data_IF_428360957833
#
_entry.id   IF_428360957833
#
_cell.length_a   1.000
_cell.length_b   1.000
_cell.length_c   1.000
_cell.angle_alpha   90.00
_cell.angle_beta   90.00
_cell.angle_gamma   90.00
#
_symmetry.space_group_name_H-M   'P 1'
#
loop_
_entity.id
_entity.type
_entity.pdbx_description
1 polymer ?
#
# COMPACT_ATOMS: atom_id res chain seq x y z
N UNK A 1 16.40 -35.16 -40.98
CA UNK A 1 15.56 -33.63 -41.49
C UNK A 1 14.78 -33.60 -40.26
N UNK A 2 14.98 -32.30 -39.45
CA UNK A 2 14.29 -31.31 -38.78
C UNK A 2 13.05 -32.48 -37.17
N UNK A 3 13.64 -31.51 -36.16
CA UNK A 3 13.57 -30.73 -35.38
C UNK A 3 14.03 -30.73 -34.10
N UNK A 4 14.85 -29.44 -33.54
CA UNK A 4 15.33 -29.01 -32.50
C UNK A 4 13.89 -29.21 -31.41
N UNK A 5 13.43 -29.56 -30.55
CA UNK A 5 12.45 -29.14 -29.76
C UNK A 5 13.62 -28.49 -28.70
N UNK A 6 13.23 -27.05 -28.36
CA UNK A 6 13.34 -26.26 -27.60
C UNK A 6 12.33 -26.57 -26.18
N UNK A 7 13.12 -26.51 -25.18
CA UNK A 7 12.64 -26.95 -23.43
C UNK A 7 12.05 -25.17 -23.55
N UNK A 8 11.41 -24.42 -23.56
CA UNK A 8 10.96 -23.32 -22.77
C UNK A 8 10.82 -23.94 -21.63
N UNK A 9 11.85 -23.31 -20.53
CA UNK A 9 10.92 -23.08 -19.03
C UNK A 9 10.11 -22.28 -18.87
N UNK A 10 9.25 -22.50 -18.90
CA UNK A 10 8.33 -22.14 -17.95
C UNK A 10 8.48 -22.23 -16.73
N UNK A 11 9.03 -20.49 -16.83
CA UNK A 11 9.15 -19.86 -15.09
C UNK A 11 7.61 -19.84 -14.77
N UNK A 12 7.28 -20.78 -13.72
CA UNK A 12 6.18 -21.10 -12.68
C UNK A 12 6.34 -19.45 -12.11
N UNK A 13 5.57 -18.70 -12.45
CA UNK A 13 4.63 -17.46 -11.78
C UNK A 13 3.94 -17.57 -10.55
N UNK A 14 4.59 -18.32 -9.51
CA UNK A 14 4.08 -18.55 -8.24
C UNK A 14 4.13 -17.43 -7.41
N UNK A 15 3.71 -16.07 -7.94
CA UNK A 15 3.39 -15.52 -6.49
C UNK A 15 1.67 -15.09 -6.30
N UNK A 16 0.98 -16.07 -6.56
CA UNK A 16 -0.63 -16.53 -5.98
C UNK A 16 -0.75 -16.66 -4.29
N UNK A 17 -0.68 -15.39 -3.64
CA UNK A 17 -1.32 -16.03 -2.16
C UNK A 17 -1.73 -14.25 -1.83
N UNK A 18 -2.76 -14.28 -2.42
CA UNK A 18 -3.85 -12.92 -2.33
C UNK A 18 -4.05 -12.62 -0.88
N UNK A 19 -4.19 -11.59 -0.49
CA UNK A 19 -4.02 -11.25 0.52
C UNK A 19 -5.69 -10.98 1.31
N UNK A 20 -6.52 -12.16 0.88
CA UNK A 20 -8.02 -12.33 0.61
C UNK A 20 -8.22 -12.64 1.75
N UNK A 21 -9.32 -11.61 2.41
CA UNK A 21 -9.61 -12.76 3.90
C UNK A 21 -10.63 -14.47 4.17
N UNK A 22 -9.83 -14.65 4.59
CA UNK A 22 -10.79 -16.27 4.94
C UNK A 22 -12.09 -15.86 5.08
N UNK A 23 -13.19 -16.50 4.24
CA UNK A 23 -14.25 -16.68 4.58
C UNK A 23 -15.19 -17.98 5.79
N UNK A 24 -15.33 -17.84 6.60
CA UNK A 24 -15.54 -19.09 7.23
C UNK A 24 -16.69 -19.75 7.48
N UNK A 25 -17.42 -20.89 8.03
CA UNK A 25 -18.65 -20.98 7.70
C UNK A 25 -19.55 -20.32 8.22
N UNK A 26 -19.06 -20.09 9.68
CA UNK A 26 -20.14 -18.95 9.99
C UNK A 26 -20.57 -17.63 9.71
N UNK A 27 -19.68 -17.11 9.28
CA UNK A 27 -19.71 -16.24 8.57
C UNK A 27 -20.21 -16.47 6.84
N UNK A 28 -20.58 -17.60 6.40
CA UNK A 28 -21.67 -17.85 5.25
C UNK A 28 -22.85 -18.46 5.99
N UNK A 29 -22.99 -18.21 7.04
CA UNK A 29 -24.21 -18.65 7.31
C UNK A 29 -25.06 -17.20 7.73
N UNK A 30 -23.83 -16.45 8.65
CA UNK A 30 -24.60 -14.91 8.91
C UNK A 30 -24.87 -14.33 7.81
N UNK A 31 -24.44 -14.60 6.60
CA UNK A 31 -24.34 -13.65 5.33
C UNK A 31 -25.98 -14.24 4.71
N UNK A 32 -26.64 -15.54 5.11
CA UNK A 32 -27.17 -15.94 4.11
C UNK A 32 -28.74 -15.40 3.94
N UNK A 33 -28.80 -14.83 2.85
CA UNK A 33 -30.05 -14.20 2.27
C UNK A 33 -29.98 -12.41 2.69
N UNK A 34 -28.55 -12.32 2.56
CA UNK A 34 -27.90 -11.29 2.43
C UNK A 34 -28.38 -10.46 0.85
N UNK A 35 -28.70 -9.38 0.53
CA UNK A 35 -29.07 -8.96 -1.24
C UNK A 35 -27.29 -8.73 -1.84
N UNK A 36 -27.12 -9.81 -2.71
CA UNK A 36 -26.15 -9.21 -3.66
C UNK A 36 -26.45 -8.68 -5.20
N UNK A 37 -25.11 -8.26 -5.36
CA UNK A 37 -25.36 -7.23 -7.17
C UNK A 37 -23.82 -8.30 -7.89
N UNK A 38 -24.00 -8.93 -9.07
CA UNK A 38 -22.76 -8.81 -9.59
C UNK A 38 -23.15 -8.36 -11.35
N UNK A 39 -22.24 -7.80 -11.36
CA UNK A 39 -22.40 -7.06 -12.84
C UNK A 39 -20.57 -7.59 -13.34
N UNK A 40 -20.62 -8.56 -14.78
CA UNK A 40 -19.80 -8.93 -15.47
C UNK A 40 -19.31 -8.22 -16.66
N UNK A 41 -18.21 -7.92 -17.33
CA UNK A 41 -18.15 -7.33 -18.96
C UNK A 41 -16.71 -7.77 -18.93
N UNK A 42 -16.31 -7.51 -20.45
CA UNK A 42 -14.62 -7.69 -20.49
C UNK A 42 -13.71 -6.65 -19.79
N UNK A 43 -14.83 -5.83 -19.50
CA UNK A 43 -13.34 -4.70 -18.94
C UNK A 43 -13.08 -4.52 -17.77
N UNK A 44 -14.57 -4.86 -17.34
CA UNK A 44 -14.54 -4.94 -15.22
C UNK A 44 -15.40 -5.82 -15.04
N UNK A 45 -15.60 -6.22 -13.59
CA UNK A 45 -16.40 -6.94 -12.44
C UNK A 45 -16.60 -6.06 -11.44
N UNK A 46 -17.84 -6.14 -11.77
CA UNK A 46 -19.02 -5.23 -10.21
C UNK A 46 -18.90 -6.70 -9.19
N UNK A 47 -19.33 -6.37 -7.61
CA UNK A 47 -19.90 -7.19 -7.08
C UNK A 47 -20.55 -6.47 -5.71
N UNK A 48 -21.14 -6.78 -5.08
CA UNK A 48 -21.58 -5.86 -3.79
C UNK A 48 -22.24 -6.79 -3.02
N UNK A 49 -22.18 -6.53 -1.53
CA UNK A 49 -22.92 -7.58 -0.79
C UNK A 49 -23.58 -5.97 0.63
N UNK A 50 -24.94 -6.80 0.87
CA UNK A 50 -25.61 -5.46 1.41
C UNK A 50 -26.75 -4.78 0.19
N UNK A 51 -26.93 -3.52 1.26
CA UNK A 51 -28.20 -2.71 0.30
C UNK A 51 -27.61 -1.77 -1.35
N UNK A 52 -27.63 -2.81 -2.60
CA UNK A 52 -25.84 -2.30 -3.28
C UNK A 52 -27.30 -1.42 -4.36
N UNK A 53 -28.40 -0.54 -4.19
CA UNK A 53 -29.04 0.03 -4.88
C UNK A 53 -29.92 0.90 -3.70
N UNK A 54 -28.98 1.24 -2.65
CA UNK A 54 -29.50 2.33 -1.82
C UNK A 54 -28.45 3.36 -2.10
N UNK A 55 -28.82 4.36 -2.43
CA UNK A 55 -28.21 5.66 -1.90
C UNK A 55 -27.83 6.01 -0.51
N UNK A 56 -27.06 5.74 -0.12
CA UNK A 56 -26.77 6.06 1.57
C UNK A 56 -26.21 7.39 1.80
N UNK A 57 -26.71 8.15 2.39
CA UNK A 57 -25.80 9.97 2.58
C UNK A 57 -25.62 9.73 3.50
N UNK A 58 -23.90 8.70 4.36
CA UNK A 58 -23.64 8.83 5.84
C UNK A 58 -23.57 10.72 5.94
N UNK A 59 -23.88 10.46 7.74
CA UNK A 59 -24.02 11.76 7.90
C UNK A 59 -23.14 12.77 8.18
N UNK A 60 -21.98 12.23 8.32
CA UNK A 60 -20.21 12.64 8.31
C UNK A 60 -19.58 11.71 8.23
N UNK A 61 -18.56 12.11 7.17
CA UNK A 61 -17.06 10.97 7.47
C UNK A 61 -15.99 11.85 7.98
N UNK A 62 -15.03 11.09 7.99
CA UNK A 62 -13.79 11.36 8.11
C UNK A 62 -12.50 11.23 7.34
N UNK A 63 -11.34 11.33 7.36
CA UNK A 63 -10.49 11.43 6.10
C UNK A 63 -9.72 9.99 7.44
N UNK A 64 -9.30 9.17 6.58
CA UNK A 64 -7.85 8.66 6.82
C UNK A 64 -7.25 7.54 5.77
N UNK A 65 -6.24 7.21 6.34
CA UNK A 65 -5.42 6.69 5.46
C UNK A 65 -4.64 5.00 6.44
N UNK A 66 -4.74 4.25 5.56
CA UNK A 66 -4.45 2.73 5.72
C UNK A 66 -3.45 2.33 4.91
N UNK A 67 -2.01 2.17 5.35
CA UNK A 67 -1.04 1.24 4.57
C UNK A 67 -0.87 0.29 5.58
N UNK A 68 -1.20 -1.24 4.90
CA UNK A 68 -1.05 -2.56 5.63
C UNK A 68 0.20 -3.25 4.73
N UNK A 69 1.00 -3.75 5.15
CA UNK A 69 2.06 -4.56 4.59
C UNK A 69 2.04 -6.09 4.00
N UNK A 70 0.52 -6.46 3.67
CA UNK A 70 -0.16 -7.32 2.98
C UNK A 70 0.00 -8.97 3.79
N UNK A 71 0.17 -9.87 3.66
CA UNK A 71 -0.36 -11.32 4.31
C UNK A 71 -1.29 -11.10 4.63
N UNK A 72 -2.02 -11.84 5.72
CA UNK A 72 -3.56 -11.87 6.67
C UNK A 72 -3.89 -10.58 6.82
N UNK A 73 -4.93 -10.03 6.46
CA UNK A 73 -5.46 -8.46 7.12
C UNK A 73 -5.48 -7.97 8.52
N UNK A 74 -5.74 -7.22 8.57
CA UNK A 74 -5.49 -6.72 10.10
C UNK A 74 -6.53 -6.12 10.37
N UNK A 75 -7.71 -6.93 11.04
CA UNK A 75 -9.25 -6.36 11.28
C UNK A 75 -9.36 -5.24 11.77
N UNK A 76 -8.80 -4.40 12.78
CA UNK A 76 -8.36 -3.29 13.76
C UNK A 76 -8.46 -2.55 12.80
N UNK A 77 -7.74 -2.44 11.46
CA UNK A 77 -7.36 -1.59 10.56
C UNK A 77 -8.63 -1.04 9.63
N UNK A 78 -9.26 -2.23 9.35
CA UNK A 78 -11.08 -2.13 8.71
C UNK A 78 -11.89 -1.42 9.57
N UNK A 79 -12.18 -2.03 11.01
CA UNK A 79 -12.79 -1.48 11.90
C UNK A 79 -12.59 0.28 12.20
N UNK A 80 -11.04 0.08 12.02
CA UNK A 80 -11.08 2.05 11.94
C UNK A 80 -11.35 2.46 10.79
N UNK A 81 -11.34 2.16 9.71
CA UNK A 81 -11.79 2.64 8.81
C UNK A 81 -13.33 2.76 8.82
N UNK A 82 -14.47 1.41 9.26
CA UNK A 82 -15.88 1.90 8.78
C UNK A 82 -16.00 2.89 10.13
N UNK A 83 -15.23 2.88 10.73
CA UNK A 83 -15.57 3.70 12.21
C UNK A 83 -15.69 5.25 11.25
N UNK A 84 -14.92 5.46 10.35
CA UNK A 84 -14.73 6.78 9.40
C UNK A 84 -15.62 7.14 8.75
N UNK A 85 -16.44 5.92 7.60
CA UNK A 85 -17.50 6.18 6.69
C UNK A 85 -18.73 6.60 7.24
N UNK A 86 -18.99 6.17 8.44
CA UNK A 86 -20.46 6.79 9.30
C UNK A 86 -21.73 6.46 8.48
N UNK A 87 -21.43 4.73 7.92
CA UNK A 87 -22.59 3.44 7.84
C UNK A 87 -22.26 3.45 6.36
N UNK A 88 -21.81 4.19 5.73
CA UNK A 88 -22.14 4.11 4.04
C UNK A 88 -21.78 3.21 2.82
N UNK A 89 -21.39 3.16 1.87
CA UNK A 89 -20.61 2.34 0.91
C UNK A 89 -18.99 1.65 0.69
N UNK A 90 -18.64 0.85 1.13
CA UNK A 90 -17.51 0.49 1.15
C UNK A 90 -16.56 -0.26 0.17
N UNK A 91 -16.23 0.49 -0.79
CA UNK A 91 -15.65 -0.22 -1.66
C UNK A 91 -14.31 -0.63 -1.63
N UNK A 92 -13.79 -1.70 -2.15
CA UNK A 92 -12.79 -2.10 -2.54
C UNK A 92 -12.06 -2.39 -3.82
N UNK A 93 -11.15 -1.76 -4.64
CA UNK A 93 -10.75 -1.65 -5.73
C UNK A 93 -9.81 -3.02 -6.30
N UNK A 94 -9.42 -3.68 -7.08
CA UNK A 94 -8.78 -4.54 -7.22
C UNK A 94 -8.95 -4.55 -9.09
N UNK A 95 -7.68 -5.69 -9.70
CA UNK A 95 -7.04 -5.36 -10.95
C UNK A 95 -7.19 -6.80 -11.02
N UNK A 96 -6.98 -8.02 -10.08
CA UNK A 96 -7.71 -9.59 -10.31
C UNK A 96 -8.01 -9.62 -9.37
N UNK A 97 -8.76 -11.39 -9.35
CA UNK A 97 -8.81 -11.83 -8.28
C UNK A 97 -10.43 -11.90 -7.65
N UNK A 98 -11.28 -11.70 -6.60
CA UNK A 98 -12.89 -12.48 -6.62
C UNK A 98 -13.08 -10.92 -5.25
N UNK A 99 -14.23 -10.90 -5.46
CA UNK A 99 -15.12 -10.91 -4.25
C UNK A 99 -14.80 -11.07 -2.90
N UNK A 100 -13.90 -11.49 -2.41
CA UNK A 100 -13.33 -12.30 -1.03
C UNK A 100 -13.54 -11.03 0.16
N UNK A 101 -13.38 -10.02 -0.02
CA UNK A 101 -13.65 -9.17 0.81
C UNK A 101 -15.07 -8.04 1.16
N UNK A 102 -16.19 -8.27 0.43
CA UNK A 102 -17.42 -7.96 0.30
C UNK A 102 -18.29 -8.79 1.37
N UNK A 103 -18.14 -10.09 1.56
CA UNK A 103 -18.95 -10.63 2.68
C UNK A 103 -17.56 -10.62 4.07
N UNK A 104 -16.87 -10.18 4.33
CA UNK A 104 -15.52 -10.35 5.34
C UNK A 104 -15.83 -9.21 5.74
N UNK A 105 -16.09 -7.51 4.96
CA UNK A 105 -16.50 -6.45 5.32
C UNK A 105 -17.74 -6.19 5.78
N UNK A 106 -18.87 -6.69 5.35
CA UNK A 106 -20.32 -6.38 5.49
C UNK A 106 -20.22 -7.10 6.71
N UNK A 107 -19.62 -8.36 6.98
CA UNK A 107 -19.58 -8.94 8.29
C UNK A 107 -18.83 -8.15 9.81
N UNK A 108 -18.40 -7.28 9.39
CA UNK A 108 -17.49 -6.87 10.33
C UNK A 108 -18.81 -5.50 11.26
N UNK A 109 -19.78 -5.42 9.84
CA UNK A 109 -20.98 -4.91 10.11
C UNK A 109 -20.32 -2.85 9.81
N UNK A 110 -21.56 -2.17 10.27
CA UNK A 110 -21.56 -0.74 10.08
C UNK A 110 -21.32 0.31 8.72
N UNK A 111 -21.58 -0.85 7.93
CA UNK A 111 -21.61 -0.20 6.29
C UNK A 111 -23.31 -0.36 5.58
N UNK A 112 -23.92 -0.19 4.85
CA UNK A 112 -24.62 0.05 3.94
C UNK A 112 -24.69 -0.89 3.09
N UNK A 113 -23.40 -1.23 2.46
CA UNK A 113 -22.81 -2.43 1.55
C UNK A 113 -21.04 -1.92 1.79
N UNK A 114 -21.11 -3.71 0.89
CA UNK A 114 -19.54 -3.68 0.99
C UNK A 114 -19.05 -4.74 -0.57
N UNK A 115 -18.39 -3.60 -1.59
CA UNK A 115 -18.60 -3.78 -2.56
C UNK A 115 -17.10 -3.98 -3.28
N UNK A 116 -16.94 -4.64 -4.69
CA UNK A 116 -15.94 -5.30 -5.20
C UNK A 116 -16.05 -4.97 -6.95
N UNK A 117 -14.76 -4.01 -6.83
CA UNK A 117 -14.75 -3.23 -8.28
C UNK A 117 -13.76 -3.71 -8.90
N UNK A 118 -13.21 -4.53 -10.12
CA UNK A 118 -12.25 -5.56 -10.20
C UNK A 118 -12.11 -4.48 -12.14
N UNK A 119 -10.95 -3.87 -12.06
CA UNK A 119 -10.64 -3.13 -13.37
C UNK A 119 -9.88 -4.08 -14.06
N UNK A 120 -10.45 -5.16 -15.08
CA UNK A 120 -9.41 -6.09 -15.85
C UNK A 120 -8.46 -5.75 -16.93
N UNK A 121 -8.43 -4.29 -17.12
CA UNK A 121 -7.87 -3.75 -18.33
C UNK A 121 -7.89 -2.12 -18.12
N UNK A 122 -6.99 -1.57 -19.04
CA UNK A 122 -6.68 -0.81 -19.77
C UNK A 122 -8.45 -0.23 -20.34
N UNK A 123 -8.67 -0.46 -20.71
CA UNK A 123 -10.34 0.00 -21.51
C UNK A 123 -11.34 0.48 -19.62
N UNK A 124 -11.34 -0.89 -18.86
CA UNK A 124 -12.03 -0.66 -17.76
C UNK A 124 -11.81 0.69 -17.39
N UNK A 125 -10.50 1.13 -17.47
CA UNK A 125 -10.34 2.77 -16.86
C UNK A 125 -10.78 4.03 -17.09
N UNK A 126 -12.10 3.57 -18.52
CA UNK A 126 -12.85 4.35 -19.31
C UNK A 126 -13.89 4.20 -19.24
N UNK A 127 -14.64 3.09 -18.64
CA UNK A 127 -15.73 2.87 -18.52
C UNK A 127 -16.08 4.00 -17.69
N UNK A 128 -17.60 4.62 -18.33
CA UNK A 128 -18.13 5.71 -17.13
C UNK A 128 -18.16 5.07 -15.76
N UNK A 129 -19.50 3.39 -16.50
CA UNK A 129 -19.77 3.06 -14.74
C UNK A 129 -18.47 3.12 -13.86
N UNK A 130 -17.71 3.10 -14.47
CA UNK A 130 -16.38 3.17 -13.38
C UNK A 130 -16.16 3.85 -12.56
N UNK A 131 -16.30 4.83 -13.34
CA UNK A 131 -15.64 6.53 -12.51
C UNK A 131 -17.09 6.58 -11.76
N UNK A 132 -18.59 5.91 -11.87
CA UNK A 132 -19.37 6.10 -11.12
C UNK A 132 -19.84 5.84 -9.90
N UNK A 133 -19.09 4.09 -9.72
CA UNK A 133 -19.24 3.32 -8.89
C UNK A 133 -17.60 3.54 -7.89
N UNK A 134 -16.86 3.75 -7.93
CA UNK A 134 -15.55 4.79 -7.62
C UNK A 134 -16.22 6.09 -6.65
N UNK A 135 -17.36 7.06 -7.81
CA UNK A 135 -17.21 8.40 -7.32
C UNK A 135 -18.44 8.27 -5.92
N UNK A 136 -19.27 6.83 -6.26
CA UNK A 136 -20.12 6.44 -5.02
C UNK A 136 -19.88 6.20 -3.61
N UNK A 137 -18.43 5.90 -3.75
CA UNK A 137 -17.88 5.21 -2.27
C UNK A 137 -17.68 6.14 -1.25
N UNK A 138 -18.11 5.91 -0.29
CA UNK A 138 -17.74 6.22 1.32
C UNK A 138 -16.50 5.76 1.83
N UNK A 139 -15.92 4.60 1.80
CA UNK A 139 -14.23 4.11 2.57
C UNK A 139 -13.73 3.61 1.10
N UNK A 140 -13.08 3.71 0.73
CA UNK A 140 -12.05 2.85 -0.54
C UNK A 140 -10.94 2.21 0.14
N UNK A 141 -11.01 0.96 -0.41
CA UNK A 141 -9.38 0.41 -0.49
C UNK A 141 -8.82 -0.52 -1.34
N UNK A 142 -7.74 -0.28 -1.67
CA UNK A 142 -7.15 -1.12 -2.78
C UNK A 142 -6.43 -1.92 -2.09
N UNK A 143 -7.32 -3.24 -3.14
CA UNK A 143 -6.19 -4.78 -2.78
C UNK A 143 -4.82 -4.83 -2.69
N UNK A 144 -4.07 -6.25 -1.96
CA UNK A 144 -3.22 -6.90 -2.83
C UNK A 144 -3.17 -7.06 -4.10
N UNK A 145 -2.38 -7.00 -5.06
CA UNK A 145 -1.95 -7.41 -6.62
C UNK A 145 -0.92 -7.54 -6.86
N UNK A 146 -0.42 -6.79 -8.13
CA UNK A 146 0.65 -6.29 -9.31
C UNK A 146 0.57 -4.84 -8.85
N UNK A 147 1.30 -4.13 -8.36
CA UNK A 147 1.18 -2.72 -8.18
C UNK A 147 1.40 -2.24 -9.57
N UNK A 148 2.55 -2.56 -10.53
CA UNK A 148 2.46 -2.49 -11.90
C UNK A 148 1.01 -2.18 -13.09
N UNK A 149 0.20 -3.21 -12.79
CA UNK A 149 -0.99 -3.38 -12.92
C UNK A 149 -1.98 -2.29 -12.58
N UNK A 150 -2.05 -1.70 -11.12
CA UNK A 150 -2.94 0.03 -10.64
C UNK A 150 -2.11 0.55 -11.59
N UNK A 151 -0.63 1.14 -11.69
CA UNK A 151 -0.31 1.94 -12.50
C UNK A 151 -0.63 2.16 -13.85
N UNK A 152 -0.31 0.90 -14.79
CA UNK A 152 -0.08 0.96 -15.98
C UNK A 152 -1.55 1.13 -16.47
N UNK A 153 -2.61 0.59 -16.01
CA UNK A 153 -3.86 0.48 -15.62
C UNK A 153 -4.75 1.93 -15.84
N UNK A 154 -4.63 2.47 -14.87
CA UNK A 154 -5.05 3.52 -14.17
C UNK A 154 -4.61 5.06 -14.33
N UNK A 155 -3.45 4.85 -14.53
CA UNK A 155 -2.16 6.24 -14.80
C UNK A 155 -3.25 6.84 -16.07
N UNK A 156 -2.94 8.55 -15.97
CA UNK A 156 -4.06 8.90 -16.90
C UNK A 156 -5.32 8.34 -17.64
N UNK A 157 -6.35 8.38 -17.15
CA UNK A 157 -7.38 7.66 -16.96
C UNK A 157 -8.57 8.21 -16.31
N UNK A 158 -9.83 8.35 -16.61
CA UNK A 158 -10.52 8.51 -15.51
C UNK A 158 -11.11 7.91 -14.65
N UNK A 159 -10.36 6.84 -13.97
CA UNK A 159 -10.29 6.33 -12.44
C UNK A 159 -9.10 7.05 -12.10
N UNK A 160 -8.11 7.21 -12.59
CA UNK A 160 -7.12 8.08 -11.27
C UNK A 160 -7.52 9.43 -10.84
N UNK A 161 -9.06 9.96 -12.15
CA UNK A 161 -9.46 11.42 -11.47
C UNK A 161 -10.47 11.10 -10.85
N UNK A 162 -11.33 10.13 -10.50
CA UNK A 162 -12.34 9.58 -10.25
C UNK A 162 -12.17 9.10 -8.57
N UNK A 163 -10.83 8.31 -8.49
CA UNK A 163 -10.31 8.38 -7.16
C UNK A 163 -9.93 9.83 -6.38
N UNK A 164 -9.00 10.55 -7.38
CA UNK A 164 -8.86 11.91 -6.73
C UNK A 164 -10.16 12.79 -6.31
N UNK A 165 -10.49 12.86 -7.00
CA UNK A 165 -12.18 13.35 -6.65
C UNK A 165 -12.78 13.28 -4.98
N UNK A 166 -13.21 11.81 -5.04
CA UNK A 166 -13.66 11.00 -3.98
C UNK A 166 -12.26 11.33 -3.10
N UNK A 167 -11.04 11.88 -3.14
CA UNK A 167 -10.14 12.12 -1.79
C UNK A 167 -10.29 13.45 -1.56
N UNK A 168 -11.40 14.23 -2.57
CA UNK A 168 -11.56 15.63 -2.19
C UNK A 168 -13.04 15.65 -1.11
N UNK A 169 -13.43 14.43 -0.59
CA UNK A 169 -15.02 14.34 -0.07
C UNK A 169 -14.74 14.14 1.30
N UNK A 170 -13.24 13.79 1.89
CA UNK A 170 -12.90 13.48 3.57
C UNK A 170 -13.17 12.30 3.49
N UNK A 171 -13.06 11.15 3.06
CA UNK A 171 -13.39 9.50 3.38
C UNK A 171 -12.04 9.06 3.75
N UNK A 172 -12.55 7.84 4.59
CA UNK A 172 -11.24 7.20 4.50
C UNK A 172 -10.68 6.17 3.35
N UNK A 173 -9.24 6.39 3.26
CA UNK A 173 -8.64 5.51 2.04
C UNK A 173 -7.54 3.98 2.80
N UNK A 174 -7.58 3.24 2.06
CA UNK A 174 -6.67 2.06 2.40
C UNK A 174 -5.97 1.41 1.50
N UNK A 175 -4.86 0.19 2.15
CA UNK A 175 -4.89 -0.34 1.04
C UNK A 175 -4.12 -1.84 1.49
N UNK A 176 -3.56 -2.67 0.67
CA UNK A 176 -2.60 -3.88 1.46
C UNK A 176 -1.72 -3.79 0.40
N UNK A 177 -0.38 -4.66 0.57
CA UNK A 177 0.81 -4.80 -0.23
C UNK A 177 1.09 -3.89 -1.61
N UNK A 178 0.79 -4.14 -2.86
CA UNK A 178 0.19 -3.23 -3.92
C UNK A 178 -0.27 -1.95 -3.63
N UNK A 179 -1.80 -2.41 -2.99
CA UNK A 179 -2.83 -1.32 -2.63
C UNK A 179 -2.08 -0.30 -1.43
N UNK A 180 -1.33 -0.66 -0.83
CA UNK A 180 -0.07 0.26 0.05
C UNK A 180 0.81 1.07 -0.72
N UNK A 181 1.22 0.20 -2.11
CA UNK A 181 2.32 0.93 -2.66
C UNK A 181 2.00 2.06 -3.73
N UNK A 182 0.80 1.79 -4.04
CA UNK A 182 -0.11 3.13 -4.51
C UNK A 182 -0.34 4.37 -4.89
N UNK A 183 -0.68 4.45 -3.16
CA UNK A 183 -1.08 5.72 -1.84
C UNK A 183 -0.60 6.66 -1.87
N UNK A 184 1.04 6.77 -1.69
CA UNK A 184 2.02 7.80 -1.92
C UNK A 184 2.05 8.75 -3.19
N UNK A 185 2.49 9.87 -3.12
CA UNK A 185 2.63 10.76 -4.84
C UNK A 185 4.05 9.70 -5.34
N UNK A 186 4.78 9.10 -4.67
CA UNK A 186 6.23 7.96 -5.17
C UNK A 186 5.76 6.73 -4.99
N UNK A 187 5.66 5.93 -6.30
CA UNK A 187 5.39 4.69 -5.92
C UNK A 187 6.81 3.56 -6.87
N UNK A 188 6.95 2.75 -6.11
CA UNK A 188 7.99 1.69 -6.85
C UNK A 188 7.22 0.88 -7.62
N UNK A 189 6.91 1.12 -8.77
CA UNK A 189 5.99 0.36 -9.89
C UNK A 189 6.20 -0.90 -10.53
N UNK A 190 7.85 -1.47 -10.00
CA UNK A 190 7.76 -2.79 -9.85
C UNK A 190 7.51 -3.33 -11.60
N UNK A 191 7.65 -2.31 -12.53
CA UNK A 191 7.31 -2.52 -13.96
C UNK A 191 8.22 -3.42 -14.47
N UNK A 192 9.23 -4.15 -14.42
CA UNK A 192 10.51 -5.32 -14.64
C UNK A 192 10.62 -5.87 -13.26
N UNK A 193 9.45 -6.23 -12.35
CA UNK A 193 9.64 -7.16 -11.40
C UNK A 193 10.32 -6.68 -10.52
N UNK A 194 10.79 -7.34 -9.54
CA UNK A 194 10.91 -7.06 -8.07
C UNK A 194 12.54 -6.94 -8.13
N UNK A 195 13.41 -5.81 -7.91
CA UNK A 195 14.60 -5.42 -6.98
C UNK A 195 14.87 -5.78 -5.38
N UNK A 196 15.91 -6.83 -5.69
CA UNK A 196 16.40 -7.28 -4.33
C UNK A 196 17.30 -6.46 -3.58
N UNK A 197 17.49 -6.26 -1.86
CA UNK A 197 18.53 -5.19 -1.80
C UNK A 197 20.11 -5.26 -1.42
N UNK A 198 20.34 -6.52 -2.52
CA UNK A 198 22.34 -6.38 -2.65
C UNK A 198 21.88 -5.71 -3.71
N UNK A 199 21.15 -6.10 -5.11
CA UNK A 199 20.78 -5.74 -6.31
C UNK A 199 20.66 -4.41 -6.13
N UNK A 200 19.78 -3.40 -5.47
CA UNK A 200 19.65 -2.09 -5.68
C UNK A 200 20.26 -1.62 -4.73
N UNK A 201 21.32 -1.93 -3.83
CA UNK A 201 22.11 -0.83 -2.73
C UNK A 201 23.74 -1.33 -3.95
N UNK A 202 23.92 -2.54 -4.88
CA UNK A 202 25.28 -2.64 -5.97
C UNK A 202 24.66 -1.34 -7.13
N UNK A 203 23.58 -1.18 -7.47
CA UNK A 203 23.28 -0.38 -8.46
C UNK A 203 21.43 0.24 -8.07
N UNK A 204 21.60 1.76 -7.73
CA UNK A 204 20.83 2.28 -7.30
C UNK A 204 19.95 2.63 -8.50
N UNK A 205 20.28 2.53 -10.02
CA UNK A 205 19.89 2.94 -10.80
C UNK A 205 19.67 1.38 -11.86
N UNK A 206 19.73 0.33 -11.44
CA UNK A 206 19.34 -0.78 -11.76
C UNK A 206 17.87 -0.87 -12.45
N UNK A 207 17.69 -1.90 -13.69
CA UNK A 207 16.56 -1.03 -14.38
C UNK A 207 15.50 -1.81 -14.05
N UNK A 208 15.02 -2.11 -12.99
CA UNK A 208 14.12 -2.64 -12.21
C UNK A 208 13.79 -2.00 -10.83
N UNK A 209 14.63 -0.87 -10.75
CA UNK A 209 14.19 0.52 -9.82
C UNK A 209 13.67 1.31 -10.39
N UNK A 210 12.41 1.30 -10.48
CA UNK A 210 11.17 1.68 -11.29
C UNK A 210 10.23 3.00 -10.64
N UNK A 211 11.07 3.80 -10.37
CA UNK A 211 9.98 5.20 -9.20
C UNK A 211 8.78 5.73 -10.42
N UNK A 212 7.71 5.91 -9.92
CA UNK A 212 6.98 6.16 -10.81
C UNK A 212 6.16 7.56 -9.81
N UNK A 213 5.99 8.83 -10.46
CA UNK A 213 4.95 9.96 -10.06
C UNK A 213 3.75 10.34 -10.43
N UNK A 214 3.01 11.31 -10.03
CA UNK A 214 1.70 11.69 -10.85
C UNK A 214 1.13 10.83 -10.76
N UNK A 215 0.29 9.65 -9.99
CA UNK A 215 -0.39 8.63 -9.73
C UNK A 215 -1.82 8.75 -8.64
N UNK A 216 -1.67 8.05 -7.52
CA UNK A 216 -2.54 8.51 -6.40
C UNK A 216 -1.72 9.11 -5.70
N UNK A 217 -2.38 10.03 -4.87
CA UNK A 217 -2.36 10.83 -4.28
C UNK A 217 -2.87 11.11 -2.58
N UNK A 218 -2.80 10.03 -1.92
CA UNK A 218 -3.27 9.99 -0.61
C UNK A 218 -2.95 11.03 0.67
N UNK A 219 -3.41 11.95 1.39
CA UNK A 219 -3.39 12.92 2.39
C UNK A 219 -1.82 12.16 3.14
N UNK A 220 -1.35 13.50 3.44
CA UNK A 220 0.12 13.73 4.29
C UNK A 220 1.06 12.52 3.35
N UNK A 221 0.98 12.02 2.63
CA UNK A 221 1.80 11.04 1.83
C UNK A 221 2.57 12.17 0.43
N UNK A 222 2.65 13.11 0.56
CA UNK A 222 3.28 13.71 -1.12
C UNK A 222 4.54 13.70 -1.08
N UNK A 223 5.27 13.13 0.46
CA UNK A 223 6.82 13.32 -0.24
C UNK A 223 7.21 11.90 0.10
N UNK A 224 6.09 10.90 0.25
CA UNK A 224 6.75 9.43 0.44
C UNK A 224 6.65 8.53 -0.43
N UNK A 225 7.19 7.90 -0.15
CA UNK A 225 7.21 6.53 -1.16
C UNK A 225 7.01 5.06 0.09
N UNK A 226 6.47 4.10 -0.19
CA UNK A 226 6.20 3.31 0.79
C UNK A 226 6.65 1.13 0.12
N UNK A 227 7.23 0.53 0.89
CA UNK A 227 7.09 -0.36 0.91
C UNK A 227 6.68 -1.29 1.92
N UNK A 228 6.34 -3.12 0.93
CA UNK A 228 5.20 -3.70 2.04
C UNK A 228 6.47 -4.93 2.16
N UNK A 229 5.12 -5.81 2.81
CA UNK A 229 5.87 -7.60 3.03
C UNK A 229 7.25 -7.40 3.59
N UNK A 230 7.70 -6.08 4.57
CA UNK A 230 8.89 -5.80 4.80
C UNK A 230 10.09 -6.51 4.94
N UNK A 231 10.23 -6.56 6.66
CA UNK A 231 11.74 -7.14 6.97
C UNK A 231 10.96 -9.02 6.93
N UNK A 232 10.12 -9.63 6.19
CA UNK A 232 9.65 -10.70 6.06
C UNK A 232 10.61 -11.37 4.26
N UNK A 233 10.77 -10.07 3.67
CA UNK A 233 11.45 -10.15 2.49
C UNK A 233 12.52 -9.21 2.61
N UNK A 234 13.07 -9.21 3.68
CA UNK A 234 14.94 -8.44 3.41
C UNK A 234 15.08 -7.34 2.53
N UNK A 235 13.53 -6.66 2.58
CA UNK A 235 13.82 -5.07 2.15
C UNK A 235 14.49 -3.97 2.48
N UNK A 236 14.95 -3.38 3.31
CA UNK A 236 15.82 -2.51 3.83
C UNK A 236 16.44 -2.02 2.90
N UNK A 237 17.44 -2.61 2.24
CA UNK A 237 18.08 -2.31 1.57
C UNK A 237 17.61 -1.54 0.05
N UNK A 238 16.75 -2.32 -0.44
CA UNK A 238 16.14 -1.37 -1.62
C UNK A 238 15.41 -0.20 -1.23
N UNK A 239 14.50 -0.61 -0.13
CA UNK A 239 13.90 0.62 0.62
C UNK A 239 14.51 1.82 0.82
N UNK A 240 16.03 1.54 1.42
CA UNK A 240 16.83 2.77 1.60
C UNK A 240 17.06 3.44 0.37
N UNK A 241 17.42 2.44 -0.88
CA UNK A 241 17.56 2.77 -2.50
C UNK A 241 16.56 3.23 -2.63
N UNK A 242 15.07 3.40 -2.77
CA UNK A 242 14.03 4.44 -3.49
C UNK A 242 14.31 5.70 -2.50
N UNK A 243 14.77 5.69 -1.17
CA UNK A 243 14.36 7.05 -0.60
C UNK A 243 15.58 7.52 -1.37
N UNK A 244 16.55 7.01 -1.33
CA UNK A 244 17.82 7.95 -1.71
C UNK A 244 17.72 8.40 -3.56
N UNK A 245 17.22 7.59 -4.31
CA UNK A 245 16.77 7.92 -5.47
C UNK A 245 15.99 8.90 -5.67
N UNK A 246 14.63 9.03 -4.88
CA UNK A 246 13.64 10.27 -4.14
C UNK A 246 14.72 11.76 -4.03
N UNK A 247 15.64 11.67 -3.12
CA UNK A 247 16.86 12.43 -2.92
C UNK A 247 17.44 13.47 -3.94
N UNK A 248 17.56 11.96 -4.79
CA UNK A 248 18.73 12.52 -5.72
C UNK A 248 18.28 13.19 -6.88
N UNK A 249 16.91 12.27 -7.69
CA UNK A 249 15.99 13.12 -9.04
C UNK A 249 15.21 13.49 -8.74
N UNK A 250 14.40 14.15 -7.29
CA UNK A 250 13.66 14.85 -7.36
C UNK A 250 13.35 16.22 -6.48
N UNK A 251 14.16 15.38 -5.08
CA UNK A 251 14.06 17.05 -4.21
C UNK A 251 15.54 17.89 -4.31
N UNK A 252 16.74 17.07 -4.36
CA UNK A 252 17.96 17.64 -4.60
C UNK A 252 18.23 18.04 -2.83
N UNK A 253 17.54 17.56 -2.19
CA UNK A 253 17.10 17.50 -0.34
C UNK A 253 16.55 16.70 0.86
N UNK A 254 17.00 16.44 1.72
CA UNK A 254 16.51 15.44 2.30
C UNK A 254 14.57 15.41 2.46
N UNK A 255 13.67 15.83 1.41
CA UNK A 255 12.12 16.04 2.07
C UNK A 255 11.74 14.55 1.36
N UNK A 256 12.02 13.81 1.04
CA UNK A 256 11.90 12.50 1.33
C UNK A 256 11.51 11.37 2.57
N UNK A 257 10.14 10.92 2.70
CA UNK A 257 9.77 9.96 3.81
C UNK A 257 9.94 8.69 3.53
N UNK A 258 10.84 8.10 3.94
CA UNK A 258 10.38 6.25 3.87
C UNK A 258 9.29 5.92 5.10
N UNK A 259 8.35 5.22 4.54
CA UNK A 259 7.04 4.41 5.02
C UNK A 259 7.06 3.07 4.76
N UNK A 260 7.88 1.64 5.53
CA UNK A 260 7.95 0.21 5.19
C UNK A 260 7.02 0.05 6.32
N UNK A 261 6.21 -1.65 5.30
CA UNK A 261 5.45 -1.83 7.20
C UNK A 261 5.41 -3.22 6.66
N UNK A 262 5.47 -4.34 7.65
CA UNK A 262 5.39 -5.41 8.38
C UNK A 262 4.64 -6.10 7.39
N UNK A 263 4.43 -7.63 6.95
CA UNK A 263 3.35 -8.37 7.24
C UNK A 263 2.20 -7.95 8.31
N UNK A 264 0.50 -8.47 7.92
CA UNK A 264 0.19 -8.37 9.12
C UNK A 264 0.44 -6.95 9.99
N UNK A 265 0.36 -5.97 9.89
CA UNK A 265 1.00 -4.55 10.46
C UNK A 265 -0.04 -3.70 9.60
N UNK A 266 -0.49 -2.93 10.39
CA UNK A 266 -0.80 -1.24 9.50
C UNK A 266 -0.75 -0.06 10.37
N UNK A 267 -0.30 0.46 9.46
CA UNK A 267 0.05 2.45 10.22
C UNK A 267 -0.90 2.95 9.45
N UNK A 268 -1.75 3.70 10.17
CA UNK A 268 -3.08 4.33 10.29
C UNK A 268 -2.77 5.51 10.55
N UNK A 269 -2.99 6.43 9.72
CA UNK A 269 -3.21 8.17 9.59
C UNK A 269 -4.06 9.05 9.92
N UNK A 270 -4.63 9.60 10.71
CA UNK A 270 -5.61 10.55 10.94
C UNK A 270 -6.16 11.68 10.46
N UNK A 271 -7.19 12.07 10.50
CA UNK A 271 -7.67 13.16 9.77
C UNK A 271 -6.94 14.44 10.01
N UNK A 272 -5.91 14.49 10.92
CA UNK A 272 -4.85 15.47 11.76
C UNK A 272 -3.26 14.95 11.20
N UNK A 273 -3.36 14.17 10.34
CA UNK A 273 -2.03 13.86 9.88
C UNK A 273 -1.23 12.95 10.97
N UNK A 274 -1.98 12.39 12.44
CA UNK A 274 -1.33 11.71 13.04
C UNK A 274 -1.36 10.24 13.07
N UNK A 275 -0.52 9.68 13.00
CA UNK A 275 -0.20 8.11 12.69
C UNK A 275 -0.14 7.48 14.21
N UNK A 276 -0.70 6.26 14.10
CA UNK A 276 -0.98 5.06 15.02
C UNK A 276 -0.85 3.44 14.03
N UNK A 277 0.06 2.81 14.94
CA UNK A 277 0.30 1.51 14.29
C UNK A 277 -0.63 0.56 15.13
N UNK A 278 -0.99 -0.67 14.31
CA UNK A 278 -1.76 -2.15 14.52
C UNK A 278 -1.65 -2.82 14.22
N UNK A 279 -1.51 -4.40 14.47
CA UNK A 279 -0.97 -5.54 14.22
C UNK A 279 -1.26 -6.34 14.99
N UNK A 280 -1.73 -7.96 14.25
CA UNK A 280 -2.35 -9.02 14.44
C UNK A 280 -0.85 -9.83 15.78
N UNK A 281 0.28 -9.12 15.38
CA UNK A 281 1.23 -10.07 16.29
C UNK A 281 1.90 -8.99 16.91
N UNK A 282 2.24 -8.98 18.52
CA UNK A 282 3.46 -7.91 19.05
C UNK A 282 4.55 -7.58 18.28
N UNK A 283 5.27 -8.31 17.40
CA UNK A 283 6.27 -7.90 16.95
C UNK A 283 6.28 -7.51 15.72
N UNK A 284 5.04 -7.31 14.89
CA UNK A 284 5.08 -7.12 13.66
C UNK A 284 5.54 -4.80 13.93
N UNK A 285 5.87 -4.61 12.58
CA UNK A 285 6.64 -3.19 12.77
C UNK A 285 6.12 -2.55 11.43
N UNK A 286 6.56 -1.23 11.88
CA UNK A 286 6.35 0.12 10.89
C UNK A 286 7.77 0.59 11.00
N UNK A 287 8.34 0.72 9.74
CA UNK A 287 9.70 1.18 9.98
C UNK A 287 9.71 2.92 9.15
N UNK A 288 10.39 3.67 9.55
CA UNK A 288 10.38 5.19 9.18
C UNK A 288 11.93 5.49 8.79
N UNK A 289 12.49 5.90 7.11
CA UNK A 289 13.08 6.77 7.10
C UNK A 289 13.12 8.16 6.87
N UNK A 290 14.07 9.00 7.65
CA UNK A 290 13.75 10.41 8.23
C UNK A 290 14.84 11.08 7.87
N UNK A 291 15.50 10.94 6.48
CA UNK A 291 16.87 11.23 6.34
C UNK A 291 16.98 12.64 6.24
N UNK A 292 18.01 13.23 6.81
CA UNK A 292 18.76 14.86 7.44
C UNK A 292 19.68 15.31 6.37
N UNK A 293 20.07 13.69 5.50
CA UNK A 293 20.95 14.66 4.41
C UNK A 293 21.09 13.85 3.58
N UNK A 294 21.36 13.76 2.15
CA UNK A 294 21.63 13.45 0.62
C UNK A 294 22.31 12.16 1.06
N UNK A 295 22.58 11.15 -0.14
CA UNK A 295 23.47 10.16 -0.64
C UNK A 295 24.76 10.82 -0.72
N UNK A 296 25.71 10.12 -0.44
CA UNK A 296 27.01 10.65 -0.46
C UNK A 296 27.56 10.39 -2.22
N UNK A 297 26.71 8.80 -2.26
CA UNK A 297 26.77 8.21 -3.81
C UNK A 297 25.23 7.64 -4.30
N UNK A 298 24.61 8.57 -5.16
CA UNK A 298 23.57 7.30 -5.84
C UNK A 298 23.50 7.90 -7.28
N UNK A 299 24.27 7.12 -7.89
CA UNK A 299 24.88 7.65 -9.66
C UNK A 299 24.74 5.59 -10.23
N UNK A 300 24.48 5.68 -11.53
CA UNK A 300 24.31 4.93 -12.14
C UNK A 300 25.61 3.50 -12.50
N UNK A 301 25.41 2.17 -11.84
CA UNK A 301 26.52 1.76 -11.92
C UNK A 301 27.32 1.67 -11.46
N UNK A 302 27.25 2.43 -9.43
CA UNK A 302 27.78 1.82 -8.70
C UNK A 302 27.39 1.66 -7.45
N UNK A 303 28.05 1.70 -6.26
CA UNK A 303 27.25 1.41 -5.25
C UNK A 303 26.56 2.55 -4.75
N UNK A 304 25.34 1.86 -3.83
CA UNK A 304 24.66 3.43 -3.03
C UNK A 304 25.79 2.88 -2.13
N UNK A 305 26.41 4.67 -1.69
CA UNK A 305 26.69 4.83 -0.19
C UNK A 305 25.98 5.84 0.41
N UNK A 306 25.32 5.67 1.45
CA UNK A 306 24.19 6.45 2.28
C UNK A 306 24.96 6.31 3.82
N UNK A 307 25.41 7.51 4.18
CA UNK A 307 25.89 7.15 5.56
C UNK A 307 24.89 7.41 6.69
N UNK A 308 24.94 7.17 7.70
CA UNK A 308 23.75 7.22 9.14
C UNK A 308 21.96 7.91 8.92
N UNK A 309 21.72 6.77 8.19
CA UNK A 309 20.48 7.28 8.13
C UNK A 309 19.86 7.02 8.90
N UNK A 310 19.00 7.53 9.83
CA UNK A 310 18.52 7.73 10.28
C UNK A 310 16.77 6.31 10.43
N UNK A 311 17.06 5.39 11.17
CA UNK A 311 15.40 4.32 11.07
C UNK A 311 14.96 4.32 12.02
N UNK A 312 13.55 4.43 12.27
CA UNK A 312 12.65 4.51 13.29
C UNK A 312 12.03 3.26 13.35
N UNK A 313 11.65 2.11 14.20
CA UNK A 313 10.72 0.95 14.39
C UNK A 313 10.26 1.19 15.23
N UNK A 314 8.72 1.20 15.01
CA UNK A 314 7.83 1.08 15.71
C UNK A 314 6.92 -0.48 15.66
N UNK A 315 7.10 -1.32 16.85
CA UNK A 315 6.75 -2.12 16.93
C UNK A 315 5.06 -2.54 17.86
N UNK A 316 4.55 -3.41 17.36
CA UNK A 316 2.98 -3.80 18.25
C UNK A 316 2.27 -2.62 17.77
N UNK A 317 1.03 -2.12 19.08
CA UNK A 317 -0.08 -1.22 18.78
C UNK A 317 0.36 0.00 19.50
N UNK A 318 0.30 0.83 18.62
CA UNK A 318 1.19 2.26 19.42
C UNK A 318 0.17 3.15 18.86
N UNK A 319 0.02 4.51 19.78
CA UNK A 319 -1.44 5.84 19.41
C UNK A 319 -0.09 6.79 18.99
N UNK A 320 -0.30 7.64 18.24
CA UNK A 320 0.56 8.98 17.96
C UNK A 320 1.77 8.84 17.89
N UNK A 321 2.12 8.38 17.41
CA UNK A 321 3.87 8.07 16.96
C UNK A 321 4.33 8.54 16.16
N UNK A 322 3.61 9.58 15.09
CA UNK A 322 4.45 10.53 14.31
C UNK A 322 3.20 11.40 13.37
N UNK A 323 3.31 12.46 13.72
CA UNK A 323 2.61 13.78 12.98
C UNK A 323 3.19 14.24 11.57
N UNK A 324 2.36 13.42 10.67
CA UNK A 324 2.95 13.75 8.86
C UNK A 324 2.48 15.37 9.42
N UNK A 325 1.86 15.99 9.66
CA UNK A 325 0.96 17.59 9.68
C UNK A 325 2.29 18.01 9.62
N UNK A 326 2.80 17.77 10.86
CA UNK A 326 3.34 18.78 11.06
C UNK A 326 4.72 18.73 12.16
N UNK A 327 5.27 17.11 12.05
CA UNK A 327 6.59 16.86 12.60
C UNK A 327 7.25 16.68 11.29
N UNK A 328 8.84 17.54 11.84
CA UNK A 328 9.84 17.54 11.12
C UNK A 328 11.17 16.57 11.94
N UNK A 329 10.52 15.61 12.74
CA UNK A 329 11.66 14.68 13.50
C UNK A 329 11.01 14.16 14.12
N UNK A 330 11.42 13.06 14.46
CA UNK A 330 10.47 12.04 14.87
C UNK A 330 10.95 12.14 16.63
N UNK A 331 9.51 11.62 17.22
CA UNK A 331 9.62 11.98 18.66
C UNK A 331 9.80 10.87 19.57
N UNK A 332 10.36 10.87 20.53
CA UNK A 332 11.19 10.35 21.77
C UNK A 332 9.97 9.57 21.84
N UNK A 333 9.43 8.16 21.47
CA UNK A 333 8.45 7.40 22.06
C UNK A 333 8.95 6.10 22.79
N UNK A 334 8.07 5.26 23.79
CA UNK A 334 8.85 4.07 24.44
C UNK A 334 8.69 2.77 23.28
N UNK A 335 7.56 2.87 22.25
CA UNK A 335 7.41 2.13 21.38
C UNK A 335 8.24 2.12 19.94
N UNK A 336 9.27 3.03 20.44
CA UNK A 336 9.73 3.47 19.18
C UNK A 336 11.13 3.12 19.34
N UNK A 337 12.15 2.34 18.47
CA UNK A 337 13.29 2.04 18.30
C UNK A 337 14.31 2.53 17.31
N UNK A 338 14.85 3.79 17.86
CA UNK A 338 15.79 4.36 16.71
C UNK A 338 16.93 4.00 16.77
N UNK A 339 17.84 3.43 15.37
CA UNK A 339 18.87 3.12 15.11
C UNK A 339 19.33 3.83 14.01
N UNK A 340 20.76 3.45 13.16
CA UNK A 340 21.02 4.24 12.28
C UNK A 340 21.92 3.10 11.32
N UNK A 341 21.30 3.21 9.76
CA UNK A 341 21.88 2.48 8.80
C UNK A 341 22.88 3.26 7.88
N UNK A 342 23.77 2.46 7.13
CA UNK A 342 24.65 3.08 6.60
C UNK A 342 24.85 2.05 5.19
N UNK A 343 24.83 2.75 3.70
CA UNK A 343 24.66 1.88 2.55
C UNK A 343 26.49 2.44 2.49
N UNK A 344 27.14 0.99 2.34
CA UNK A 344 28.15 1.11 1.96
C UNK A 344 28.85 -0.31 0.94
N UNK A 345 29.11 -0.14 -0.57
CA UNK A 345 30.17 -1.10 -0.60
C UNK A 345 28.85 -2.61 -1.15
N UNK A 346 27.74 -1.90 -1.60
CA UNK A 346 26.84 -2.87 -1.94
C UNK A 346 25.98 -3.74 -0.27
N UNK A 347 26.55 -2.96 0.83
CA UNK A 347 25.98 -3.72 2.06
C UNK A 347 25.38 -3.00 3.18
N UNK A 348 24.18 -2.99 3.44
CA UNK A 348 24.08 -2.36 5.00
C UNK A 348 25.26 -2.67 6.13
N UNK A 349 25.29 -1.44 7.08
CA UNK A 349 25.45 -1.58 8.30
C UNK A 349 24.93 -0.74 9.22
N UNK A 350 24.42 -1.18 10.63
CA UNK A 350 24.22 -0.95 11.71
C UNK A 350 24.27 -0.67 13.19
N UNK A 351 24.26 0.40 13.76
CA UNK A 351 24.11 1.36 15.35
C UNK A 351 23.13 0.00 15.93
N UNK A 352 22.11 -0.56 15.49
CA UNK A 352 21.18 -1.16 16.37
C UNK A 352 22.46 -2.61 17.18
N UNK A 353 21.88 -3.18 18.20
CA UNK A 353 22.74 -4.24 19.02
C UNK A 353 22.65 -5.28 17.87
N UNK A 354 23.92 -5.93 17.96
CA UNK A 354 24.28 -6.98 17.42
C UNK A 354 25.18 -6.60 15.56
N UNK A 355 24.72 -5.28 15.24
CA UNK A 355 24.79 -5.03 13.77
C UNK A 355 23.63 -5.60 13.06
N UNK A 356 21.99 -5.80 13.52
CA UNK A 356 20.68 -5.82 13.18
C UNK A 356 20.57 -5.00 12.05
N UNK A 357 19.88 -5.26 10.99
CA UNK A 357 18.87 -4.23 9.99
C UNK A 357 17.73 -4.03 10.39
N UNK A 358 16.87 -5.18 11.14
CA UNK A 358 16.15 -5.15 12.09
C UNK A 358 15.26 -4.80 13.18
#
# INVERSE_FOLDING_TARGET
MKVLCSLLLLVSFACLSSADPTITKDMKKRLDGVPRKTIQTENYEYYCTGNCDVDFIPDSTSQGTVLMGGSTDVDAAFEWMIDRMGGGDFLVLRTTGSDAYDPYIYDMGGVNSASTLIILNRNGSYEPEVSKIIEAADGLFFAGGDQWTYYSYWKNSPVQDSVEKIRTRNIPMGGTSAGNAIQPSFIYTAQFGTVYSDQALDNPYDYRVTIGADFLRTPYLENAITDTHFAQRDRMGRFMTFVARLIADVWSSPLAIGVAVDEKTALLIDENGMASTTTVFDDGAVYMLLPDSPPETCTANENLEWSNVDVYRITGNATNVYSFATSTKFPQLRSTTSYQLSASKGKLTSTQRGGKIY
#
